data_IF_294015195950
#
_entry.id   IF_294015195950
#
_cell.length_a   1.000
_cell.length_b   1.000
_cell.length_c   1.000
_cell.angle_alpha   90.00
_cell.angle_beta   90.00
_cell.angle_gamma   90.00
#
_symmetry.space_group_name_H-M   'P 1'
#
loop_
_entity.id
_entity.type
_entity.pdbx_description
1 polymer ?
#
# COMPACT_ATOMS: atom_id res chain seq x y z
N UNK A 1 29.95 9.78 -52.82
CA UNK A 1 29.85 8.33 -52.33
C UNK A 1 29.80 8.13 -51.12
N UNK A 2 31.32 9.09 -50.35
CA UNK A 2 31.46 9.16 -49.14
C UNK A 2 30.70 9.92 -48.11
N UNK A 3 30.11 10.81 -48.95
CA UNK A 3 29.15 11.80 -47.76
C UNK A 3 27.87 11.14 -47.78
N UNK A 4 26.83 10.27 -48.32
CA UNK A 4 25.98 9.59 -48.09
C UNK A 4 26.23 8.11 -47.09
N UNK A 5 27.75 7.41 -47.17
CA UNK A 5 27.73 6.44 -46.23
C UNK A 5 28.63 7.07 -45.10
N UNK A 6 28.78 8.67 -45.03
CA UNK A 6 29.11 9.15 -43.78
C UNK A 6 27.41 9.64 -43.02
N UNK A 7 26.74 9.90 -43.67
CA UNK A 7 25.13 10.38 -43.18
C UNK A 7 24.67 9.27 -42.58
N UNK A 8 24.42 7.59 -43.68
CA UNK A 8 24.19 7.24 -43.14
C UNK A 8 24.69 6.00 -41.73
N UNK A 9 25.80 6.41 -41.41
CA UNK A 9 26.37 5.51 -40.06
C UNK A 9 25.58 6.61 -39.82
N UNK A 10 26.35 7.96 -39.19
CA UNK A 10 25.66 9.13 -38.62
C UNK A 10 24.17 8.49 -37.81
N UNK A 11 23.24 8.54 -39.12
CA UNK A 11 21.90 7.83 -38.49
C UNK A 11 21.78 6.55 -37.96
N UNK A 12 22.43 5.80 -38.98
CA UNK A 12 22.50 4.70 -38.08
C UNK A 12 23.02 4.57 -36.94
N UNK A 13 23.92 5.30 -36.60
CA UNK A 13 24.32 5.61 -34.76
C UNK A 13 23.08 6.17 -34.43
N UNK A 14 22.39 7.53 -34.21
CA UNK A 14 21.88 8.08 -33.80
C UNK A 14 20.19 7.40 -33.91
N UNK A 15 20.09 6.63 -34.66
CA UNK A 15 18.86 5.12 -34.35
C UNK A 15 19.15 3.90 -33.50
N UNK A 16 20.76 3.81 -32.98
CA UNK A 16 20.93 2.65 -32.57
C UNK A 16 21.22 3.08 -30.73
N UNK A 17 21.33 4.71 -30.70
CA UNK A 17 21.08 5.38 -29.64
C UNK A 17 19.71 5.39 -28.95
N UNK A 18 19.05 5.51 -30.00
CA UNK A 18 17.58 5.38 -29.74
C UNK A 18 16.69 4.25 -29.21
N UNK A 19 17.63 3.28 -29.95
CA UNK A 19 16.76 1.87 -29.89
C UNK A 19 17.44 1.26 -28.80
N UNK A 20 18.65 1.65 -28.47
CA UNK A 20 19.55 1.22 -26.99
C UNK A 20 19.28 2.30 -25.80
N UNK A 21 19.07 3.22 -25.61
CA UNK A 21 18.31 4.22 -25.01
C UNK A 21 17.16 3.70 -24.37
N UNK A 22 16.53 2.42 -24.56
CA UNK A 22 14.99 2.04 -24.43
C UNK A 22 14.82 1.93 -22.92
N UNK A 23 15.91 2.41 -21.81
CA UNK A 23 15.71 2.75 -20.68
C UNK A 23 14.56 3.43 -19.85
N UNK A 24 13.80 3.89 -20.78
CA UNK A 24 12.57 5.47 -20.21
C UNK A 24 11.57 5.84 -21.31
N UNK A 25 10.99 4.43 -22.16
CA UNK A 25 9.74 4.44 -22.94
C UNK A 25 8.60 4.78 -22.60
N UNK A 26 8.34 4.51 -21.12
CA UNK A 26 7.36 5.00 -20.06
C UNK A 26 7.02 6.23 -19.83
N UNK A 27 8.14 6.96 -19.54
CA UNK A 27 7.79 8.81 -19.84
C UNK A 27 7.67 8.84 -21.40
N UNK A 28 7.47 8.47 -22.18
CA UNK A 28 6.53 8.76 -23.28
C UNK A 28 5.23 8.04 -23.93
N UNK A 29 4.77 7.47 -22.27
CA UNK A 29 3.24 6.98 -22.22
C UNK A 29 1.96 7.87 -21.83
N UNK A 30 1.57 8.28 -22.47
CA UNK A 30 0.41 9.42 -21.92
C UNK A 30 -0.09 8.46 -21.08
N UNK A 31 -0.74 7.74 -20.88
CA UNK A 31 -1.37 6.64 -19.82
C UNK A 31 -0.46 6.87 -18.25
N UNK A 32 1.03 7.24 -18.75
CA UNK A 32 1.51 6.99 -17.44
C UNK A 32 1.61 8.79 -16.85
N UNK A 33 1.36 9.71 -17.59
CA UNK A 33 1.27 11.19 -16.90
C UNK A 33 -0.06 11.31 -16.37
N UNK A 34 -1.56 10.73 -17.36
CA UNK A 34 -2.79 10.55 -17.14
C UNK A 34 -3.34 9.90 -15.46
N UNK A 35 -2.28 9.01 -15.42
CA UNK A 35 -2.24 7.93 -14.12
C UNK A 35 -1.13 8.80 -12.83
N UNK A 36 -0.52 9.44 -13.00
CA UNK A 36 0.27 10.51 -12.32
C UNK A 36 -0.86 11.33 -11.83
N UNK A 37 -1.31 12.38 -12.81
CA UNK A 37 -2.12 13.44 -12.53
C UNK A 37 -3.84 13.19 -11.91
N UNK A 38 -4.08 11.58 -12.18
CA UNK A 38 -4.94 11.50 -11.34
C UNK A 38 -4.73 10.90 -10.04
N UNK A 39 -3.73 10.20 -9.67
CA UNK A 39 -3.20 9.96 -8.57
C UNK A 39 -2.67 11.25 -7.69
N UNK A 40 -2.49 12.13 -8.13
CA UNK A 40 -2.19 13.81 -7.55
C UNK A 40 -3.42 14.17 -7.02
N UNK A 41 -4.38 14.15 -7.87
CA UNK A 41 -6.07 14.64 -7.62
C UNK A 41 -6.53 13.68 -6.80
N UNK A 42 -6.68 12.30 -7.12
CA UNK A 42 -7.55 11.88 -6.23
C UNK A 42 -7.08 10.79 -5.27
N UNK A 43 -6.38 10.21 -5.14
CA UNK A 43 -5.32 9.52 -4.66
C UNK A 43 -4.96 10.12 -2.79
N UNK A 44 -4.94 9.42 -1.94
CA UNK A 44 -5.13 9.60 -0.69
C UNK A 44 -6.16 8.90 0.61
N UNK A 45 -6.21 9.69 1.43
CA UNK A 45 -7.41 9.09 2.38
C UNK A 45 -8.70 10.18 2.07
N UNK A 46 -9.91 9.18 2.50
CA UNK A 46 -10.66 10.10 2.15
C UNK A 46 -11.35 9.57 3.79
N UNK A 47 -11.86 10.61 4.67
CA UNK A 47 -11.97 10.23 6.00
C UNK A 47 -13.61 10.82 5.87
N UNK A 48 -14.30 9.57 6.14
CA UNK A 48 -15.95 9.57 6.27
C UNK A 48 -16.48 10.07 7.80
N UNK A 49 -15.74 9.91 8.89
CA UNK A 49 -16.01 10.23 10.23
C UNK A 49 -14.62 11.02 10.66
N UNK A 50 -14.67 12.57 11.10
CA UNK A 50 -13.59 12.98 11.14
C UNK A 50 -12.62 12.68 12.63
N UNK A 51 -13.86 13.13 13.92
CA UNK A 51 -13.78 13.00 14.84
C UNK A 51 -13.28 11.46 15.48
N UNK A 52 -13.31 10.24 14.73
CA UNK A 52 -12.88 8.90 14.91
C UNK A 52 -11.65 8.88 14.71
N UNK A 53 -11.54 9.47 13.30
CA UNK A 53 -10.23 9.00 12.24
C UNK A 53 -8.96 10.15 13.33
N UNK A 54 -9.40 11.45 13.40
CA UNK A 54 -8.57 12.15 14.34
C UNK A 54 -8.36 11.60 16.02
N UNK A 55 -8.97 10.51 16.38
CA UNK A 55 -9.12 10.11 17.57
C UNK A 55 -7.59 9.01 17.27
N UNK A 56 -8.22 8.59 15.91
CA UNK A 56 -7.12 6.92 15.54
C UNK A 56 -5.61 7.95 15.27
N UNK A 57 -5.46 8.72 14.93
CA UNK A 57 -4.22 9.04 13.97
C UNK A 57 -3.59 9.82 15.58
N UNK A 58 -4.46 10.48 16.49
CA UNK A 58 -4.07 10.95 17.93
C UNK A 58 -3.23 9.60 18.72
N UNK A 59 -3.58 8.48 18.48
CA UNK A 59 -3.52 6.98 19.02
C UNK A 59 -2.34 6.53 18.64
N UNK A 60 -2.25 6.45 17.11
CA UNK A 60 -0.96 6.21 16.44
C UNK A 60 0.44 6.85 16.84
N UNK A 61 0.17 8.38 17.12
CA UNK A 61 1.02 9.23 17.70
C UNK A 61 1.55 8.99 18.58
N UNK A 62 0.96 8.98 19.38
CA UNK A 62 0.93 8.69 20.90
C UNK A 62 1.96 7.53 21.27
N UNK A 63 1.51 6.24 20.48
CA UNK A 63 2.20 5.09 20.08
C UNK A 63 3.69 5.20 19.09
N UNK A 64 3.41 5.98 18.31
CA UNK A 64 5.19 6.33 18.01
C UNK A 64 6.00 6.92 18.64
N UNK A 65 5.45 7.99 19.57
CA UNK A 65 5.89 8.08 20.41
C UNK A 65 6.99 7.53 22.20
N UNK A 66 6.11 6.36 22.25
CA UNK A 66 6.58 4.92 22.38
C UNK A 66 7.36 4.08 21.95
N UNK A 67 7.94 4.84 20.65
CA UNK A 67 9.10 3.36 19.93
C UNK A 67 10.47 2.66 20.91
N UNK A 68 10.90 3.55 21.81
CA UNK A 68 11.46 2.55 22.93
C UNK A 68 10.82 1.56 23.73
N UNK A 69 9.19 1.81 24.16
CA UNK A 69 8.87 0.52 24.99
C UNK A 69 8.26 -0.34 23.85
N UNK A 70 8.09 -0.13 22.66
CA UNK A 70 7.68 -0.88 21.77
C UNK A 70 9.11 -2.12 21.22
N UNK A 71 9.88 -1.50 20.87
CA UNK A 71 11.28 -1.97 21.05
C UNK A 71 11.87 -2.99 22.33
N UNK A 72 11.45 -2.67 23.64
CA UNK A 72 11.65 -3.23 24.74
C UNK A 72 10.93 -4.62 25.09
N UNK A 73 9.54 -4.74 23.76
CA UNK A 73 8.72 -5.42 24.03
C UNK A 73 8.76 -6.32 22.92
N UNK A 74 9.30 -6.15 21.60
CA UNK A 74 9.85 -6.79 20.58
C UNK A 74 10.51 -7.55 21.06
N UNK A 75 11.45 -7.32 21.52
CA UNK A 75 12.81 -8.07 22.34
C UNK A 75 12.61 -9.01 23.22
N UNK A 76 11.60 -8.43 24.11
CA UNK A 76 10.92 -9.53 25.14
C UNK A 76 10.01 -10.43 24.64
N UNK A 77 9.07 -10.31 23.53
CA UNK A 77 8.39 -11.32 22.93
C UNK A 77 9.43 -12.57 22.07
N UNK A 78 10.51 -11.79 21.32
CA UNK A 78 11.14 -12.53 20.21
C UNK A 78 12.32 -13.44 21.76
N UNK A 79 11.97 -13.15 22.63
CA UNK A 79 13.13 -13.99 23.68
C UNK A 79 12.62 -14.80 24.36
N UNK A 80 11.04 -14.56 24.24
CA UNK A 80 10.07 -16.13 24.56
C UNK A 80 9.95 -16.85 23.95
N UNK A 81 9.80 -16.29 22.50
CA UNK A 81 9.61 -16.95 21.35
C UNK A 81 10.66 -18.16 21.00
N UNK A 82 11.95 -17.92 21.67
CA UNK A 82 13.62 -18.34 20.93
C UNK A 82 13.28 -19.44 22.27
N UNK A 83 13.07 -19.09 23.64
CA UNK A 83 12.91 -19.91 24.43
C UNK A 83 11.44 -20.78 24.33
N UNK A 84 10.75 -20.84 23.49
CA UNK A 84 9.20 -21.65 23.53
C UNK A 84 9.20 -21.36 25.24
N UNK A 85 8.72 -19.78 25.62
CA UNK A 85 8.00 -19.54 26.79
C UNK A 85 7.21 -18.74 25.87
N UNK A 86 6.58 -18.55 24.56
CA UNK A 86 5.31 -17.93 24.53
C UNK A 86 4.52 -18.80 23.40
N UNK A 87 3.52 -18.83 24.81
CA UNK A 87 2.54 -20.23 24.49
C UNK A 87 0.97 -19.79 23.19
N UNK A 88 1.37 -18.23 23.11
CA UNK A 88 0.34 -17.52 22.18
C UNK A 88 0.38 -17.63 20.79
N UNK A 89 1.93 -17.46 20.75
CA UNK A 89 2.86 -17.91 19.20
C UNK A 89 3.11 -19.41 18.79
N UNK A 90 2.82 -20.31 19.93
CA UNK A 90 2.82 -21.83 19.82
C UNK A 90 1.75 -22.22 19.33
N UNK A 91 0.04 -21.57 19.79
CA UNK A 91 -0.74 -21.91 19.13
C UNK A 91 -1.56 -21.45 17.95
N UNK A 92 -1.03 -19.87 17.46
CA UNK A 92 -0.87 -19.04 16.27
C UNK A 92 -0.13 -19.62 15.23
N UNK A 93 1.05 -20.43 15.56
CA UNK A 93 2.38 -20.60 15.03
C UNK A 93 1.92 -21.07 13.39
N UNK A 94 0.87 -21.80 13.41
CA UNK A 94 0.18 -22.14 11.54
C UNK A 94 -0.18 -21.05 10.93
N UNK A 95 -1.31 -20.32 12.02
CA UNK A 95 -1.96 -19.25 11.46
C UNK A 95 -0.65 -18.10 10.38
N UNK A 96 0.09 -18.07 11.25
CA UNK A 96 1.02 -16.96 11.09
C UNK A 96 2.19 -17.68 9.70
N UNK A 97 2.33 -19.15 9.77
CA UNK A 97 3.14 -19.46 9.21
C UNK A 97 2.68 -19.47 7.10
N UNK A 98 0.66 -19.57 7.33
CA UNK A 98 0.12 -19.65 6.09
C UNK A 98 0.14 -18.29 5.60
N UNK A 99 -0.05 -17.45 6.67
CA UNK A 99 0.09 -15.85 6.21
C UNK A 99 1.12 -15.53 5.56
N UNK A 100 2.46 -15.96 6.33
CA UNK A 100 3.70 -15.83 5.80
C UNK A 100 3.99 -15.89 4.48
N UNK A 101 3.27 -17.47 4.08
CA UNK A 101 3.41 -17.58 2.66
C UNK A 101 2.72 -17.02 2.15
N UNK A 102 1.03 -16.40 2.05
CA UNK A 102 0.41 -16.08 1.47
C UNK A 102 1.70 -14.52 0.75
N UNK A 103 2.11 -14.17 1.65
CA UNK A 103 2.46 -12.64 1.63
C UNK A 103 3.94 -13.10 0.68
N UNK A 104 4.95 -14.02 0.96
CA UNK A 104 6.10 -14.07 0.59
C UNK A 104 6.22 -15.23 -0.27
N UNK A 105 5.24 -15.83 -0.76
CA UNK A 105 5.62 -16.88 -1.37
C UNK A 105 6.48 -18.32 -1.52
N UNK A 106 6.90 -18.04 0.20
CA UNK A 106 7.76 -19.22 0.91
C UNK A 106 6.86 -19.43 2.32
N UNK A 107 7.20 -20.48 2.57
CA UNK A 107 7.38 -20.78 4.21
C UNK A 107 8.62 -20.39 4.82
N UNK A 108 8.45 -19.46 5.66
CA UNK A 108 9.32 -19.05 6.51
C UNK A 108 9.19 -18.28 8.10
N UNK A 109 10.05 -18.97 9.19
CA UNK A 109 9.17 -18.98 10.88
C UNK A 109 9.63 -17.95 10.63
N UNK A 110 10.88 -17.34 10.27
CA UNK A 110 11.15 -16.23 10.54
C UNK A 110 10.33 -14.74 10.38
N UNK A 111 9.81 -14.79 9.06
CA UNK A 111 8.87 -14.10 8.74
C UNK A 111 7.41 -14.18 9.53
N UNK A 112 7.16 -15.36 9.58
CA UNK A 112 5.92 -15.52 11.01
C UNK A 112 6.03 -15.06 11.96
N UNK A 113 6.88 -15.41 12.60
CA UNK A 113 7.13 -14.67 13.48
C UNK A 113 7.34 -13.19 13.61
N UNK A 114 7.87 -12.72 13.05
CA UNK A 114 7.92 -11.05 12.92
C UNK A 114 6.42 -10.43 12.44
N UNK A 115 5.41 -11.20 11.83
CA UNK A 115 4.58 -10.83 11.98
C UNK A 115 3.21 -11.04 13.16
N UNK A 116 3.74 -12.29 13.61
CA UNK A 116 3.28 -12.33 15.29
C UNK A 116 3.41 -11.10 16.37
N UNK A 117 4.98 -11.14 16.07
CA UNK A 117 5.45 -10.18 17.27
C UNK A 117 4.59 -8.53 16.68
N UNK A 118 4.41 -8.41 15.44
CA UNK A 118 3.82 -6.87 15.33
C UNK A 118 2.48 -7.04 15.34
N UNK A 119 1.42 -8.09 15.16
CA UNK A 119 0.42 -8.19 15.60
C UNK A 119 -0.03 -8.03 16.71
N UNK A 120 0.84 -9.00 18.90
CA UNK A 120 0.92 -8.62 19.84
C UNK A 120 1.46 -6.97 19.89
N UNK A 121 1.97 -6.40 19.57
CA UNK A 121 2.60 -5.07 19.46
C UNK A 121 1.52 -4.04 19.21
N UNK A 122 0.84 -4.35 17.86
CA UNK A 122 -0.26 -3.56 17.21
C UNK A 122 -1.77 -4.06 18.08
N UNK A 123 -1.65 -5.02 19.07
CA UNK A 123 -3.09 -5.41 19.38
C UNK A 123 -2.91 -4.64 20.83
N UNK A 124 -1.92 -4.72 21.40
CA UNK A 124 -1.73 -4.16 22.85
C UNK A 124 -1.98 -2.57 22.65
N UNK A 125 -1.97 -1.71 21.40
CA UNK A 125 -2.39 -0.71 21.10
C UNK A 125 -3.75 -0.53 21.70
N UNK A 126 -4.67 0.92 22.03
CA UNK A 126 -5.77 1.03 22.15
C UNK A 126 -6.32 1.55 21.18
N UNK A 127 -7.25 0.05 20.72
CA UNK A 127 -7.92 0.09 19.29
C UNK A 127 -9.79 0.11 19.81
N UNK A 128 -9.83 0.65 21.18
CA UNK A 128 -11.20 1.21 21.64
C UNK A 128 -11.43 2.55 21.05
N UNK A 129 -12.72 3.33 20.29
CA UNK A 129 -13.06 4.13 19.79
C UNK A 129 -13.92 5.15 21.17
N UNK A 130 -14.06 6.22 20.98
CA UNK A 130 -14.85 7.23 21.83
C UNK A 130 -16.45 6.24 21.64
N UNK A 131 -16.63 5.62 20.61
CA UNK A 131 -17.43 5.17 20.43
C UNK A 131 -18.30 4.34 21.03
N UNK A 132 -16.75 3.00 21.84
CA UNK A 132 -17.46 2.01 22.44
C UNK A 132 -16.54 0.67 21.66
N UNK A 133 -16.71 1.14 20.71
CA UNK A 133 -16.35 -0.09 19.46
C UNK A 133 -14.52 0.15 19.25
N UNK A 134 -14.38 -1.15 18.99
CA UNK A 134 -12.87 -1.90 18.28
C UNK A 134 -12.61 -1.28 17.16
N UNK A 135 -11.78 -0.23 16.69
CA UNK A 135 -11.51 -0.19 15.21
C UNK A 135 -10.10 -1.22 14.82
N UNK A 136 -10.63 -1.43 13.21
CA UNK A 136 -10.22 -2.26 12.41
C UNK A 136 -9.17 -1.27 11.24
N UNK A 137 -8.40 -1.84 10.58
CA UNK A 137 -6.98 -1.27 9.54
C UNK A 137 -7.26 -2.30 8.31
N UNK A 138 -7.70 -2.25 7.30
CA UNK A 138 -7.97 -2.94 5.96
C UNK A 138 -7.21 -3.44 5.67
N UNK A 139 -5.27 -2.48 5.83
CA UNK A 139 -4.89 -3.46 5.06
C UNK A 139 -3.79 -4.46 6.18
N UNK A 140 -4.19 -4.89 7.23
CA UNK A 140 -4.03 -5.71 8.36
C UNK A 140 -5.44 -6.89 8.58
N UNK A 141 -6.58 -6.60 8.64
CA UNK A 141 -7.60 -7.03 8.14
C UNK A 141 -8.22 -7.94 7.43
N UNK A 142 -7.68 -9.36 6.83
CA UNK A 142 -7.61 -9.79 5.87
C UNK A 142 -8.97 -10.72 6.22
N UNK A 143 -9.58 -11.17 7.46
CA UNK A 143 -10.36 -11.94 7.57
C UNK A 143 -12.30 -11.09 7.63
N UNK A 144 -12.20 -9.52 7.29
CA UNK A 144 -13.27 -8.86 7.34
C UNK A 144 -13.26 -8.50 5.95
N UNK A 145 -14.32 -8.85 5.24
CA UNK A 145 -14.53 -8.62 4.61
C UNK A 145 -15.55 -6.97 4.18
N UNK A 146 -15.39 -5.84 4.02
CA UNK A 146 -15.66 -4.54 4.48
C UNK A 146 -16.33 -4.12 2.55
N UNK A 147 -17.54 -4.51 2.70
CA UNK A 147 -18.45 -3.48 1.08
C UNK A 147 -18.52 -2.31 1.32
N UNK A 148 -17.50 -1.87 0.26
CA UNK A 148 -17.67 -0.29 0.10
C UNK A 148 -18.61 0.26 -0.84
N UNK A 149 -19.98 1.57 -0.07
CA UNK A 149 -21.40 1.29 -0.93
C UNK A 149 -20.91 2.03 -2.20
N UNK A 150 -21.81 1.65 -3.13
CA UNK A 150 -21.77 2.11 -4.52
C UNK A 150 -21.82 3.50 -4.61
N UNK A 151 -22.33 4.37 -3.89
CA UNK A 151 -23.12 5.65 -3.59
C UNK A 151 -22.01 6.53 -3.71
N UNK A 152 -20.73 5.86 -2.40
CA UNK A 152 -19.77 5.88 -1.85
C UNK A 152 -18.52 6.07 -2.87
N UNK A 153 -18.63 5.01 -3.76
CA UNK A 153 -17.58 4.32 -4.96
C UNK A 153 -17.67 5.82 -5.83
N UNK A 154 -19.15 6.16 -6.59
CA UNK A 154 -19.25 7.18 -7.34
C UNK A 154 -19.18 8.84 -6.68
N UNK A 155 -18.76 8.58 -5.39
CA UNK A 155 -18.81 10.38 -5.66
C UNK A 155 -17.32 10.24 -4.71
N UNK A 156 -16.11 9.29 -5.04
CA UNK A 156 -15.07 9.60 -4.69
C UNK A 156 -14.06 10.24 -6.55
N UNK A 157 -14.92 10.23 -7.24
CA UNK A 157 -14.69 10.65 -8.51
C UNK A 157 -13.55 9.96 -9.15
N UNK A 158 -12.76 10.47 -10.15
CA UNK A 158 -11.27 10.19 -10.79
C UNK A 158 -11.67 9.35 -12.06
N UNK A 159 -10.77 8.61 -12.79
CA UNK A 159 -11.05 7.42 -13.78
C UNK A 159 -11.12 6.49 -13.40
N UNK A 160 -12.28 5.94 -13.53
CA UNK A 160 -12.45 4.53 -12.69
C UNK A 160 -13.15 3.33 -13.88
N UNK A 161 -12.45 3.95 -15.47
CA UNK A 161 -11.89 3.01 -16.38
C UNK A 161 -11.14 1.78 -16.41
N UNK A 162 -11.40 0.37 -15.88
CA UNK A 162 -10.77 -0.94 -16.11
C UNK A 162 -10.05 -0.93 -16.80
N UNK A 163 -8.98 -0.26 -17.85
CA UNK A 163 -8.34 -0.50 -18.73
C UNK A 163 -7.20 -0.91 -17.96
N UNK A 164 -6.62 -2.30 -18.63
CA UNK A 164 -5.63 -3.25 -17.93
C UNK A 164 -4.78 -2.37 -17.96
N UNK A 165 -4.18 -1.00 -18.10
CA UNK A 165 -2.96 -0.57 -17.74
C UNK A 165 -2.97 0.52 -16.55
N UNK A 166 -4.39 0.99 -16.19
CA UNK A 166 -4.60 1.72 -15.12
C UNK A 166 -5.82 1.33 -14.33
N UNK A 167 -5.86 1.59 -12.99
CA UNK A 167 -6.73 0.91 -12.23
C UNK A 167 -6.99 1.96 -11.00
N UNK A 168 -8.06 2.02 -10.32
CA UNK A 168 -8.84 2.46 -9.15
C UNK A 168 -8.88 1.75 -8.34
N UNK A 169 -7.61 1.85 -6.96
CA UNK A 169 -7.95 0.63 -5.59
C UNK A 169 -8.47 1.68 -5.02
N UNK A 170 -9.98 1.05 -4.41
CA UNK A 170 -10.26 1.65 -3.41
C UNK A 170 -10.68 0.27 -1.96
N UNK A 171 -9.99 0.80 -0.74
CA UNK A 171 -10.24 -0.19 0.04
C UNK A 171 -10.45 0.75 1.59
N UNK A 172 -11.49 -0.08 2.40
CA UNK A 172 -11.56 0.52 3.55
C UNK A 172 -10.22 0.74 4.34
N UNK A 173 -10.02 2.12 4.78
CA UNK A 173 -8.96 2.48 5.72
C UNK A 173 -8.64 1.60 6.74
N UNK A 174 -9.94 2.55 7.55
CA UNK A 174 -10.11 2.30 9.30
C UNK A 174 -11.98 2.07 8.99
N UNK A 175 -12.39 1.34 10.00
CA UNK A 175 -13.58 0.85 10.17
C UNK A 175 -13.39 0.17 11.64
N UNK A 176 -15.38 0.39 11.72
CA UNK A 176 -15.41 -0.31 13.19
C UNK A 176 -16.34 -1.29 13.15
N UNK A 177 -16.94 -2.46 14.06
CA UNK A 177 -17.81 -3.34 13.43
C UNK A 177 -18.69 -3.13 14.87
N UNK A 178 -19.97 -2.94 14.87
CA UNK A 178 -21.11 -2.88 15.55
C UNK A 178 -21.30 -3.93 16.24
N UNK A 179 -22.67 -3.84 17.45
CA UNK A 179 -23.02 -4.81 17.90
C UNK A 179 -23.81 -5.96 17.06
N UNK A 180 -23.98 -5.49 15.88
CA UNK A 180 -24.78 -6.37 14.94
C UNK A 180 -24.20 -7.05 13.85
N UNK A 181 -22.88 -6.74 13.68
CA UNK A 181 -21.87 -6.83 13.00
C UNK A 181 -21.83 -6.18 11.49
N UNK A 182 -21.98 -4.80 12.12
CA UNK A 182 -22.72 -4.15 11.00
C UNK A 182 -20.90 -3.15 10.58
N UNK A 183 -20.49 -3.42 9.59
CA UNK A 183 -19.22 -2.83 9.62
C UNK A 183 -19.48 -1.04 9.25
N UNK A 184 -18.80 0.02 9.73
CA UNK A 184 -19.04 0.86 9.59
C UNK A 184 -17.80 2.12 9.50
N UNK A 185 -17.61 1.96 7.83
CA UNK A 185 -16.37 3.03 7.53
C UNK A 185 -15.88 4.16 8.21
N UNK A 186 -14.62 3.85 8.31
CA UNK A 186 -14.39 5.55 9.49
C UNK A 186 -13.14 6.18 8.21
N UNK A 187 -12.68 5.68 7.16
CA UNK A 187 -11.65 6.40 5.97
C UNK A 187 -11.93 4.99 4.97
N UNK A 188 -11.49 5.28 4.00
CA UNK A 188 -11.34 4.94 2.96
C UNK A 188 -9.84 5.24 2.04
N UNK A 189 -8.56 4.57 1.83
CA UNK A 189 -7.86 4.72 1.20
C UNK A 189 -7.86 4.67 0.04
N UNK A 190 -7.50 5.52 -1.05
CA UNK A 190 -7.55 5.05 -2.10
C UNK A 190 -6.21 5.69 -3.21
N UNK A 191 -6.20 4.67 -3.80
CA UNK A 191 -4.40 4.37 -4.60
C UNK A 191 -4.73 4.28 -6.35
N UNK A 192 -3.66 4.83 -6.87
CA UNK A 192 -3.73 4.08 -8.04
C UNK A 192 -3.30 3.58 -8.84
N UNK A 193 -3.41 1.98 -9.32
CA UNK A 193 -2.18 1.11 -10.12
C UNK A 193 -2.27 1.11 -11.29
N UNK A 194 -0.89 1.43 -12.12
CA UNK A 194 -0.21 1.68 -13.17
C UNK A 194 0.18 0.44 -13.18
N UNK A 195 0.42 -0.24 -14.73
CA UNK A 195 1.06 -1.18 -15.28
C UNK A 195 1.66 -1.33 -15.92
N UNK A 196 3.25 -1.30 -15.75
CA UNK A 196 4.49 -1.13 -16.99
C UNK A 196 3.87 -2.85 -17.67
N UNK A 197 3.84 -2.07 -19.01
CA UNK A 197 3.88 -2.87 -19.92
C UNK A 197 4.95 -3.13 -20.47
N UNK A 198 6.04 -2.36 -20.40
CA UNK A 198 7.48 -2.49 -21.26
C UNK A 198 8.34 -2.78 -20.03
N UNK A 199 9.33 -3.74 -20.83
CA UNK A 199 10.38 -4.22 -19.99
C UNK A 199 11.64 -3.57 -20.06
N UNK A 200 11.64 -2.66 -18.55
CA UNK A 200 12.61 -1.51 -18.63
C UNK A 200 13.01 -0.81 -16.69
N UNK A 201 13.80 -1.30 -16.64
CA UNK A 201 14.62 -0.85 -15.52
C UNK A 201 14.85 0.46 -15.11
N UNK A 202 13.95 0.63 -13.95
CA UNK A 202 14.54 1.79 -12.77
C UNK A 202 14.44 2.94 -13.68
N UNK A 203 14.14 4.28 -12.50
CA UNK A 203 13.78 5.63 -12.25
C UNK A 203 15.02 6.24 -11.27
N UNK A 204 16.05 7.56 -12.03
CA UNK A 204 16.72 7.90 -11.13
C UNK A 204 15.79 9.30 -11.64
N UNK A 205 15.00 9.91 -11.01
CA UNK A 205 14.74 11.14 -10.23
C UNK A 205 13.33 11.44 -9.37
N UNK A 206 13.46 10.78 -8.30
CA UNK A 206 12.74 11.00 -6.94
C UNK A 206 13.30 10.85 -5.52
N UNK A 207 14.26 11.64 -5.13
CA UNK A 207 15.22 10.72 -3.59
C UNK A 207 14.68 10.12 -3.14
N UNK A 208 13.35 9.06 -3.07
CA UNK A 208 12.55 8.56 -2.12
C UNK A 208 11.62 7.97 -2.53
N UNK A 209 12.07 6.71 -3.25
CA UNK A 209 11.72 5.59 -4.12
C UNK A 209 12.67 4.73 -4.70
N UNK A 210 13.36 4.15 -3.96
CA UNK A 210 13.69 2.43 -4.70
C UNK A 210 12.88 1.88 -4.86
N UNK A 211 12.33 1.57 -6.42
CA UNK A 211 11.91 0.76 -7.00
C UNK A 211 12.62 0.30 -8.51
N UNK A 212 13.02 -0.61 -9.01
CA UNK A 212 12.95 -0.76 -10.36
C UNK A 212 12.04 -2.00 -10.26
N UNK A 213 11.10 -1.24 -11.64
CA UNK A 213 10.19 -2.29 -12.48
C UNK A 213 10.67 -3.14 -13.15
N UNK A 214 10.31 -4.56 -13.73
CA UNK A 214 10.72 -5.75 -14.22
C UNK A 214 8.50 -5.15 -15.31
N UNK A 215 8.85 -5.81 -16.46
CA UNK A 215 7.69 -6.09 -17.50
C UNK A 215 6.50 -6.79 -16.57
N UNK A 216 5.45 -6.34 -16.34
CA UNK A 216 4.07 -6.62 -15.71
C UNK A 216 4.17 -6.28 -13.94
N UNK A 217 5.41 -5.85 -13.73
CA UNK A 217 4.92 -4.91 -12.52
C UNK A 217 4.34 -3.70 -12.10
N UNK A 218 3.93 -3.53 -11.00
CA UNK A 218 3.01 -2.40 -10.98
C UNK A 218 3.59 -1.73 -9.84
N UNK A 219 2.89 -0.30 -10.18
CA UNK A 219 3.45 0.77 -9.86
C UNK A 219 2.18 1.74 -9.19
N UNK A 220 1.73 2.04 -7.11
CA UNK A 220 0.93 2.23 -6.69
C UNK A 220 1.20 3.52 -6.47
N UNK A 221 0.58 4.48 -7.18
CA UNK A 221 0.72 5.86 -7.41
C UNK A 221 -0.66 6.39 -6.28
N UNK A 222 0.15 6.68 -5.18
CA UNK A 222 -0.42 7.20 -3.93
C UNK A 222 0.23 9.09 -3.38
N UNK A 223 -0.92 9.70 -3.35
CA UNK A 223 -0.23 11.12 -1.91
C UNK A 223 -0.74 11.19 -1.14
N UNK A 224 -0.16 11.27 0.01
CA UNK A 224 -0.33 11.48 1.68
C UNK A 224 -1.17 12.08 1.94
N UNK A 225 -2.29 12.40 1.26
CA UNK A 225 -3.27 13.63 1.26
C UNK A 225 -4.85 13.41 2.49
N UNK A 226 -4.93 13.76 2.98
CA UNK A 226 -6.23 13.52 3.96
C UNK A 226 -7.25 14.77 2.88
N UNK A 227 -8.53 13.75 2.63
CA UNK A 227 -9.42 14.73 2.52
C UNK A 227 -10.59 14.23 3.17
N UNK A 228 -11.16 15.15 3.73
CA UNK A 228 -12.17 15.33 4.60
C UNK A 228 -13.79 15.44 3.50
N UNK A 229 -14.23 14.56 3.77
CA UNK A 229 -15.86 14.28 2.54
C UNK A 229 -17.22 14.11 3.35
N UNK A 230 -17.67 15.31 3.56
CA UNK A 230 -18.76 15.97 3.70
C UNK A 230 -19.84 15.31 2.96
N UNK A 231 -20.86 14.62 3.23
CA UNK A 231 -21.80 14.18 2.90
C UNK A 231 -23.15 14.34 2.83
N UNK A 232 -23.23 15.73 3.53
CA UNK A 232 -24.53 16.50 3.39
C UNK A 232 -25.28 17.15 2.00
#
# INVERSE_FOLDING_TARGET
MQTLLFYSARISLLMSVFIFCGCTFYVFDPQYYKARKYSKEYSGTYVLNKALYDEIMQKQKDSKDTKAENLKLEEKIYSQIKHNKNELWLQKREHYLKLAYKHSGYYSEKNAQRLFVLDVINSQKDRILSNGYAYYSGAYSTDIIVEIPQDLREKIGGLTDRNMKFQQIIYPQFFYIDDNGKAHIISLGILYRYVNINRVYGLKEDTNIESVFANGEWLYLRKNKVRYVDFE
#
